data_IF_612258134270
#
_entry.id   IF_612258134270
#
_cell.length_a   1.000
_cell.length_b   1.000
_cell.length_c   1.000
_cell.angle_alpha   90.00
_cell.angle_beta   90.00
_cell.angle_gamma   90.00
#
_symmetry.space_group_name_H-M   'P 1'
#
loop_
_entity.id
_entity.type
_entity.pdbx_description
1 polymer ?
#
# COMPACT_ATOMS: atom_id res chain seq x y z
N UNK A 1 11.24 16.48 11.83
CA UNK A 1 11.86 15.95 10.13
C UNK A 1 11.27 14.75 9.89
N UNK A 2 10.89 14.95 9.10
CA UNK A 2 9.52 14.26 7.99
C UNK A 2 10.08 13.28 7.25
N UNK A 3 9.06 12.14 7.24
CA UNK A 3 9.57 11.01 6.04
C UNK A 3 9.88 11.72 4.87
N UNK A 4 10.52 11.18 3.89
CA UNK A 4 11.00 11.09 2.58
C UNK A 4 10.05 10.97 1.71
N UNK A 5 9.91 9.59 1.92
CA UNK A 5 8.43 9.01 1.44
C UNK A 5 7.09 8.53 1.63
N UNK A 6 6.16 9.13 1.52
CA UNK A 6 5.05 8.43 2.29
C UNK A 6 4.37 8.04 0.86
N UNK A 7 4.28 6.52 1.12
CA UNK A 7 3.30 6.19 -0.30
C UNK A 7 2.39 4.88 -0.08
N UNK A 8 1.13 4.88 -0.89
CA UNK A 8 0.49 3.61 -0.36
C UNK A 8 -0.03 3.39 -1.83
N UNK A 9 -0.54 1.78 -1.92
CA UNK A 9 -0.57 0.81 -2.82
C UNK A 9 -1.72 -0.04 -2.67
N UNK A 10 -2.96 0.37 -2.64
CA UNK A 10 -4.05 -0.62 -2.86
C UNK A 10 -4.89 -0.98 -4.14
N UNK A 11 -4.96 -2.12 -3.51
CA UNK A 11 -5.81 -3.21 -4.93
C UNK A 11 -6.64 -4.02 -4.48
N UNK A 12 -8.24 -4.47 -5.36
CA UNK A 12 -8.65 -5.56 -5.00
C UNK A 12 -8.12 -6.90 -4.63
N UNK A 13 -8.84 -7.70 -4.21
CA UNK A 13 -7.79 -8.95 -3.20
C UNK A 13 -8.71 -10.65 -3.85
N UNK A 14 -9.64 -9.66 -4.44
CA UNK A 14 -10.78 -11.30 -5.32
C UNK A 14 -12.46 -10.39 -6.11
N UNK A 15 -12.71 -11.32 -7.27
CA UNK A 15 -13.53 -11.55 -7.61
C UNK A 15 -15.30 -11.97 -7.18
N UNK A 16 -14.19 -13.32 -6.41
CA UNK A 16 -15.54 -14.58 -5.50
C UNK A 16 -15.84 -14.32 -4.34
N UNK A 17 -15.74 -12.70 -4.17
CA UNK A 17 -16.50 -12.76 -2.67
C UNK A 17 -17.87 -12.47 -2.85
N UNK A 18 -19.16 -13.11 -2.07
CA UNK A 18 -20.09 -13.03 -2.07
C UNK A 18 -20.91 -11.36 -2.02
N UNK A 19 -21.94 -11.13 -2.70
CA UNK A 19 -22.38 -10.10 -2.61
C UNK A 19 -22.78 -9.80 -0.88
N UNK A 20 -22.80 -10.22 -0.51
CA UNK A 20 -23.22 -10.01 0.72
C UNK A 20 -21.63 -9.52 1.74
N UNK A 21 -20.56 -9.91 1.28
CA UNK A 21 -19.34 -9.53 2.33
C UNK A 21 -18.74 -8.16 1.60
N UNK A 22 -18.42 -7.23 2.20
CA UNK A 22 -17.19 -5.97 2.28
C UNK A 22 -16.16 -6.74 0.99
N UNK A 23 -16.12 -5.79 -0.12
CA UNK A 23 -15.35 -5.89 -0.76
C UNK A 23 -13.33 -5.98 0.21
N UNK A 24 -12.85 -6.83 -0.39
CA UNK A 24 -11.24 -6.97 0.74
C UNK A 24 -10.65 -6.22 -0.32
N UNK A 25 -10.06 -5.15 0.19
CA UNK A 25 -8.72 -4.82 -0.19
C UNK A 25 -7.10 -5.11 0.40
N UNK A 26 -6.06 -5.35 -0.17
CA UNK A 26 -5.04 -5.25 -0.16
C UNK A 26 -4.39 -3.72 -0.34
N UNK A 27 -3.71 -3.44 1.05
CA UNK A 27 -3.48 -2.31 0.98
C UNK A 27 -2.22 -1.83 2.16
N UNK A 28 -1.00 -1.64 0.47
CA UNK A 28 0.64 -1.70 1.52
C UNK A 28 0.69 -0.68 1.69
N UNK A 29 0.96 -0.35 2.79
CA UNK A 29 1.67 0.94 3.02
C UNK A 29 3.28 0.86 3.15
N UNK A 30 4.06 1.90 3.02
CA UNK A 30 5.47 2.58 2.68
C UNK A 30 5.63 3.60 3.36
N UNK A 31 6.48 3.84 4.42
CA UNK A 31 7.22 5.07 4.82
C UNK A 31 8.48 5.03 4.91
N UNK A 32 9.11 5.51 3.82
CA UNK A 32 10.85 5.61 4.13
C UNK A 32 11.50 6.80 5.22
N UNK A 33 12.58 6.63 5.53
CA UNK A 33 13.02 7.56 6.67
C UNK A 33 14.40 7.89 5.96
N UNK A 34 15.01 9.38 6.60
CA UNK A 34 16.24 9.58 6.07
C UNK A 34 17.32 8.43 6.54
N UNK A 35 17.32 7.64 7.65
CA UNK A 35 18.51 6.74 7.65
C UNK A 35 18.46 5.32 6.89
N UNK A 36 17.67 5.61 5.58
CA UNK A 36 17.92 4.11 4.87
C UNK A 36 17.01 3.17 5.56
N UNK A 37 16.06 3.48 5.98
CA UNK A 37 14.70 2.71 6.42
C UNK A 37 13.99 3.03 5.95
N UNK A 38 13.15 1.78 5.67
CA UNK A 38 11.59 1.71 5.45
C UNK A 38 10.85 0.93 6.49
N UNK A 39 9.62 1.58 6.98
CA UNK A 39 8.47 0.69 7.08
C UNK A 39 7.23 -0.01 6.68
N UNK A 40 6.90 -1.00 6.19
CA UNK A 40 6.47 -1.72 5.44
C UNK A 40 5.35 -2.35 6.24
N UNK A 41 3.49 -1.89 5.65
CA UNK A 41 3.30 -2.60 5.88
C UNK A 41 1.92 -3.20 5.54
N UNK A 42 1.23 -4.73 5.35
CA UNK A 42 1.01 -5.08 4.64
C UNK A 42 -0.71 -5.47 4.96
N UNK A 43 -1.89 -4.99 4.77
CA UNK A 43 -3.17 -5.35 5.43
C UNK A 43 -4.48 -5.64 4.52
N UNK A 44 -4.97 -6.56 4.95
CA UNK A 44 -6.37 -6.87 3.93
C UNK A 44 -7.49 -6.35 4.93
N UNK A 45 -8.21 -5.07 4.00
CA UNK A 45 -8.82 -4.34 4.83
C UNK A 45 -10.14 -5.33 4.87
N UNK A 46 -11.05 -5.36 6.12
CA UNK A 46 -12.13 -5.87 6.14
C UNK A 46 -12.31 -7.22 7.11
N UNK A 47 -10.93 -7.90 6.83
CA UNK A 47 -10.46 -9.09 7.68
C UNK A 47 -9.78 -9.00 8.80
N UNK A 48 -9.04 -7.70 9.39
CA UNK A 48 -8.65 -7.44 10.47
C UNK A 48 -7.21 -7.96 10.51
N UNK A 49 -6.25 -7.50 10.70
CA UNK A 49 -4.66 -7.78 10.66
C UNK A 49 -3.71 -7.75 9.43
N UNK A 50 -2.89 -6.42 10.27
CA UNK A 50 -1.61 -5.89 8.77
C UNK A 50 -0.50 -7.22 9.50
N UNK A 51 0.41 -7.32 8.68
CA UNK A 51 1.96 -7.70 9.08
C UNK A 51 2.90 -6.51 8.90
N UNK A 52 3.52 -5.96 9.59
CA UNK A 52 4.08 -4.78 9.60
C UNK A 52 5.77 -4.99 9.78
N UNK A 53 6.81 -4.06 9.17
CA UNK A 53 8.09 -4.55 9.38
C UNK A 53 8.56 -3.29 9.24
N UNK A 54 9.71 -3.22 10.41
CA UNK A 54 10.79 -1.85 9.84
C UNK A 54 12.46 -2.88 9.43
N UNK A 55 12.78 -2.29 7.41
CA UNK A 55 14.08 -3.29 7.33
C UNK A 55 14.94 -2.08 6.53
N UNK A 56 15.83 -2.65 6.50
CA UNK A 56 16.80 -1.66 5.74
C UNK A 56 16.48 -1.25 4.05
N UNK A 57 16.03 -0.12 3.47
CA UNK A 57 15.67 0.44 2.39
C UNK A 57 16.55 -0.79 1.02
N UNK A 58 17.59 -0.91 1.37
CA UNK A 58 18.12 -1.85 0.34
C UNK A 58 17.96 -3.12 0.34
N UNK A 59 17.16 -3.69 1.30
CA UNK A 59 16.97 -5.13 0.87
C UNK A 59 15.05 -4.87 0.37
N UNK A 60 14.16 -4.04 0.96
CA UNK A 60 13.06 -3.61 0.39
C UNK A 60 13.17 -3.40 -1.26
N UNK A 61 14.47 -2.87 -1.64
CA UNK A 61 14.77 -3.02 -3.21
C UNK A 61 15.62 -3.90 -3.77
N UNK A 62 15.76 -5.08 -3.02
CA UNK A 62 15.55 -6.45 -3.40
C UNK A 62 14.66 -7.60 -3.51
N UNK A 63 13.81 -7.69 -2.68
CA UNK A 63 12.44 -8.12 -2.52
C UNK A 63 11.72 -7.95 -3.59
N UNK A 64 11.60 -9.18 -4.26
CA UNK A 64 10.69 -9.60 -5.31
C UNK A 64 9.32 -8.99 -5.89
N UNK A 65 8.67 -9.25 -4.70
CA UNK A 65 7.33 -8.87 -4.43
C UNK A 65 7.04 -7.59 -3.85
N UNK A 66 7.28 -7.19 -3.17
CA UNK A 66 6.70 -5.57 -2.14
C UNK A 66 7.96 -4.76 -2.95
N UNK A 67 8.96 -4.12 -4.06
CA UNK A 67 10.01 -3.21 -4.73
C UNK A 67 9.12 -3.56 -5.73
N UNK A 68 7.96 -3.90 -6.52
CA UNK A 68 7.18 -3.33 -7.65
C UNK A 68 5.72 -2.41 -7.19
N UNK A 69 5.31 -3.42 -5.74
CA UNK A 69 4.43 -2.11 -5.50
C UNK A 69 4.85 -1.07 -4.73
N UNK A 70 6.08 -0.78 -3.81
CA UNK A 70 6.92 0.41 -3.76
C UNK A 70 6.74 1.10 -5.20
N UNK A 71 7.56 0.28 -6.05
CA UNK A 71 8.14 1.58 -7.26
C UNK A 71 6.55 2.50 -7.48
N UNK A 72 5.10 1.50 -7.66
CA UNK A 72 4.38 2.10 -8.30
C UNK A 72 3.48 2.85 -7.52
N UNK A 73 3.40 2.82 -6.20
CA UNK A 73 2.80 3.68 -4.78
C UNK A 73 3.35 4.75 -5.21
N UNK A 74 5.20 4.95 -5.28
CA UNK A 74 6.01 6.06 -5.62
C UNK A 74 5.64 7.14 -6.59
N UNK A 75 4.53 6.49 -7.61
CA UNK A 75 4.03 7.45 -8.80
C UNK A 75 2.95 8.51 -7.95
N UNK A 76 2.34 8.05 -7.02
CA UNK A 76 1.29 8.84 -6.29
C UNK A 76 1.95 10.48 -6.18
N UNK A 77 3.28 10.00 -5.54
CA UNK A 77 3.94 11.32 -4.94
C UNK A 77 4.11 13.01 -5.37
N UNK A 78 3.45 13.19 -4.83
CA UNK A 78 3.28 14.88 -5.64
C UNK A 78 2.30 14.95 -6.90
N UNK A 79 1.79 13.95 -7.36
CA UNK A 79 0.39 14.59 -8.05
C UNK A 79 -0.70 15.16 -7.47
N UNK A 80 -1.34 15.79 -8.44
CA UNK A 80 -2.65 16.16 -7.74
C UNK A 80 -3.73 14.86 -7.75
N UNK A 81 -4.63 14.92 -6.79
CA UNK A 81 -5.83 13.49 -6.67
C UNK A 81 -6.19 14.12 -7.74
N UNK A 82 -6.82 13.23 -8.48
CA UNK A 82 -7.50 12.66 -10.01
C UNK A 82 -9.23 12.58 -9.77
N UNK A 83 -9.60 12.07 -8.90
CA UNK A 83 -10.73 11.98 -8.01
C UNK A 83 -11.29 12.04 -6.48
N UNK A 84 -12.09 12.90 -6.62
CA UNK A 84 -12.78 13.42 -5.54
C UNK A 84 -13.48 12.22 -4.58
N UNK A 85 -13.90 11.02 -4.89
CA UNK A 85 -14.05 9.68 -4.75
C UNK A 85 -13.28 9.13 -4.05
N UNK A 86 -12.12 9.26 -4.13
CA UNK A 86 -10.89 8.93 -3.48
C UNK A 86 -10.02 9.65 -2.49
N UNK A 87 -10.82 10.47 -2.10
CA UNK A 87 -10.57 11.16 -1.22
C UNK A 87 -11.19 10.86 0.62
N UNK A 88 -9.82 10.80 1.52
CA UNK A 88 -10.40 10.22 2.81
C UNK A 88 -11.75 11.19 3.13
N UNK A 89 -12.43 10.70 3.76
CA UNK A 89 -13.61 11.65 4.25
C UNK A 89 -13.83 12.96 4.64
N UNK A 90 -12.23 13.66 5.35
CA UNK A 90 -11.87 14.92 5.71
C UNK A 90 -11.30 15.61 5.16
N UNK A 91 -11.57 16.68 5.51
CA UNK A 91 -10.60 18.07 4.48
C UNK A 91 -9.39 17.86 4.97
N UNK A 92 -8.14 17.84 3.97
CA UNK A 92 -6.93 18.03 4.78
C UNK A 92 -6.72 18.99 5.37
N UNK A 93 -7.44 20.24 5.22
CA UNK A 93 -6.75 21.13 6.26
C UNK A 93 -7.52 20.90 7.93
N UNK A 94 -7.98 20.29 7.91
CA UNK A 94 -8.69 19.81 9.25
C UNK A 94 -7.55 19.26 10.03
N UNK A 95 -7.39 18.32 9.05
CA UNK A 95 -6.68 17.37 10.02
C UNK A 95 -5.01 17.55 10.26
N UNK A 96 -4.69 18.77 9.79
CA UNK A 96 -3.24 19.59 9.96
C UNK A 96 -3.42 20.09 11.59
N UNK A 97 -4.77 20.05 11.88
CA UNK A 97 -5.07 20.06 14.06
C UNK A 97 -4.60 18.86 14.62
N UNK A 98 -4.65 17.90 14.50
CA UNK A 98 -4.31 16.17 14.77
C UNK A 98 -3.13 15.90 14.57
N UNK A 99 -2.47 16.05 15.43
CA UNK A 99 -0.82 16.08 15.42
C UNK A 99 -0.16 14.33 14.81
N UNK A 100 -1.00 13.17 14.65
CA UNK A 100 -1.03 12.04 14.13
C UNK A 100 -1.50 11.84 12.91
N UNK A 101 -2.74 12.78 12.28
CA UNK A 101 -3.12 12.42 11.48
C UNK A 101 -2.85 12.83 9.74
N UNK A 102 -2.79 12.18 9.31
CA UNK A 102 -1.87 12.11 7.79
C UNK A 102 -2.63 11.45 6.65
N UNK A 103 -2.84 12.44 5.69
CA UNK A 103 -3.41 12.39 4.57
C UNK A 103 -1.59 11.61 3.37
N UNK A 104 -2.24 10.01 3.02
CA UNK A 104 -1.05 9.36 2.33
C UNK A 104 -1.28 9.63 1.00
N UNK A 105 -0.49 10.25 0.06
CA UNK A 105 -0.49 9.55 -1.71
C UNK A 105 -0.63 8.47 -1.61
N UNK A 106 -1.86 7.95 -2.72
CA UNK A 106 -2.76 6.58 -3.12
C UNK A 106 -2.59 6.27 -4.32
N UNK A 107 -2.06 4.82 -4.44
CA UNK A 107 -2.54 4.56 -6.07
C UNK A 107 -3.41 3.57 -5.58
N UNK A 108 -4.34 3.36 -6.65
CA UNK A 108 -5.80 2.51 -6.29
C UNK A 108 -5.54 1.92 -7.32
N UNK A 109 -5.64 0.13 -7.50
CA UNK A 109 -6.05 -0.37 -8.29
C UNK A 109 -7.91 -0.85 -8.15
N UNK A 110 -8.69 -0.81 -9.15
CA UNK A 110 -9.94 -0.78 -8.76
C UNK A 110 -10.80 -1.14 -9.92
N UNK A 111 -11.63 -1.88 -9.70
CA UNK A 111 -12.04 -3.08 -10.68
C UNK A 111 -14.03 -2.53 -10.97
N UNK A 112 -14.89 -2.14 -11.81
CA UNK A 112 -15.93 -1.72 -11.71
C UNK A 112 -16.13 -2.88 -11.76
N UNK A 113 -17.19 -3.89 -11.62
CA UNK A 113 -18.11 -5.25 -11.14
C UNK A 113 -19.21 -5.52 -12.29
N UNK A 114 -19.33 -3.85 -12.68
CA UNK A 114 -20.78 -3.84 -13.44
C UNK A 114 -19.66 -4.30 -14.80
N UNK A 115 -18.82 -3.71 -14.86
CA UNK A 115 -18.15 -3.74 -16.71
C UNK A 115 -17.01 -4.51 -16.70
N UNK A 116 -16.63 -4.87 -15.77
CA UNK A 116 -15.23 -5.62 -15.47
C UNK A 116 -13.66 -5.07 -15.96
N UNK A 117 -14.62 -3.51 -15.64
CA UNK A 117 -12.87 -2.62 -16.45
C UNK A 117 -12.23 -2.69 -14.96
N UNK A 118 -10.94 -2.50 -15.25
CA UNK A 118 -9.69 -2.13 -14.01
C UNK A 118 -9.19 -1.37 -14.49
N UNK A 119 -8.86 -0.16 -13.57
CA UNK A 119 -8.00 1.00 -13.71
C UNK A 119 -7.67 1.78 -12.70
N UNK A 120 -6.33 2.33 -12.59
CA UNK A 120 -5.74 3.02 -11.86
C UNK A 120 -6.28 4.11 -11.73
N UNK A 121 -6.14 4.61 -10.24
CA UNK A 121 -6.75 5.61 -9.92
C UNK A 121 -5.71 6.31 -8.77
N UNK A 122 -5.50 7.83 -8.61
CA UNK A 122 -4.49 8.04 -8.08
C UNK A 122 -5.96 9.31 -6.76
N UNK A 123 -5.67 8.51 -5.55
CA UNK A 123 -6.37 9.55 -4.47
C UNK A 123 -5.52 9.47 -3.17
N UNK A 124 -6.32 10.00 -2.05
CA UNK A 124 -5.14 9.46 -0.57
C UNK A 124 -5.91 8.94 -0.03
N UNK A 125 -4.77 7.91 1.07
CA UNK A 125 -5.63 7.33 2.51
C UNK A 125 -5.34 8.27 3.60
N UNK A 126 -6.37 8.64 4.31
CA UNK A 126 -5.85 8.58 5.83
C UNK A 126 -6.19 7.95 6.89
N UNK A 127 -4.43 8.23 7.42
CA UNK A 127 -4.00 7.34 8.33
C UNK A 127 -3.58 7.89 9.52
N UNK A 128 -3.18 7.63 10.68
CA UNK A 128 -2.98 7.64 11.82
C UNK A 128 -1.73 7.10 12.13
N UNK A 129 -0.55 8.33 12.06
CA UNK A 129 0.63 7.61 12.44
C UNK A 129 1.79 8.34 13.59
N UNK A 130 2.18 8.00 14.23
CA UNK A 130 3.02 8.54 15.19
C UNK A 130 4.85 8.68 14.56
N UNK A 131 4.65 9.44 13.41
CA UNK A 131 6.36 9.48 12.75
C UNK A 131 7.57 9.09 13.47
N UNK A 132 7.52 10.20 14.71
CA UNK A 132 8.47 10.35 15.49
C UNK A 132 8.98 8.91 16.58
N UNK A 133 7.97 8.61 16.92
CA UNK A 133 8.10 6.69 17.43
C UNK A 133 8.23 5.99 16.35
N UNK A 134 8.05 6.16 15.24
CA UNK A 134 8.54 5.16 13.98
C UNK A 134 9.64 5.70 13.52
N UNK A 135 9.80 6.56 13.63
CA UNK A 135 11.56 6.89 13.19
C UNK A 135 12.60 6.67 14.45
N UNK A 136 12.49 6.57 15.72
CA UNK A 136 12.79 6.02 16.52
C UNK A 136 12.70 4.21 16.79
N UNK A 137 12.28 3.56 15.72
CA UNK A 137 11.95 2.47 15.85
C UNK A 137 13.06 1.49 15.10
N UNK A 138 13.67 0.52 16.17
CA UNK A 138 14.82 -0.33 15.54
C UNK A 138 14.22 -0.50 13.62
N UNK A 139 15.63 -1.21 13.06
CA UNK A 139 15.50 -1.99 12.15
C UNK A 139 15.21 -3.77 12.76
N UNK A 140 14.16 -4.36 11.71
CA UNK A 140 14.52 -5.95 12.46
C UNK A 140 15.58 -6.15 11.93
N UNK A 141 15.66 -7.14 12.60
CA UNK A 141 16.86 -8.63 12.02
C UNK A 141 16.48 -9.40 11.15
N UNK A 142 17.11 -10.34 10.40
CA UNK A 142 17.52 -11.01 9.33
C UNK A 142 16.12 -11.84 9.69
N UNK A 143 16.03 -12.65 10.80
CA UNK A 143 15.32 -13.61 10.80
C UNK A 143 13.61 -12.69 11.02
N UNK A 144 13.61 -11.31 11.40
CA UNK A 144 12.04 -10.97 11.57
C UNK A 144 11.86 -10.65 10.22
N UNK A 145 13.02 -10.04 9.06
CA UNK A 145 12.47 -10.11 7.93
C UNK A 145 12.19 -11.38 7.01
N UNK A 146 12.78 -12.29 7.76
CA UNK A 146 12.10 -13.72 6.91
C UNK A 146 10.72 -14.49 7.24
N UNK A 147 10.41 -13.81 8.64
CA UNK A 147 9.55 -14.19 9.22
C UNK A 147 8.42 -13.48 8.52
N UNK A 148 8.45 -11.74 8.79
CA UNK A 148 7.76 -11.14 7.66
C UNK A 148 7.15 -11.58 5.50
N UNK A 149 8.20 -12.25 5.61
CA UNK A 149 8.05 -12.43 4.22
C UNK A 149 7.27 -13.77 3.72
N UNK A 150 8.14 -14.74 4.84
CA UNK A 150 6.90 -15.92 4.93
C UNK A 150 5.30 -15.91 4.98
N UNK A 151 4.73 -14.71 5.84
CA UNK A 151 4.16 -14.68 6.27
C UNK A 151 3.01 -13.56 5.19
N UNK A 152 3.97 -12.63 4.81
CA UNK A 152 3.67 -11.83 3.39
C UNK A 152 3.39 -12.87 2.13
N UNK A 153 3.90 -13.94 1.87
CA UNK A 153 4.02 -14.83 0.71
C UNK A 153 2.54 -15.83 0.92
N UNK A 154 2.27 -16.05 2.76
CA UNK A 154 1.28 -17.07 2.43
C UNK A 154 -0.13 -16.08 2.31
N UNK A 155 -0.21 -15.04 3.44
CA UNK A 155 -1.51 -14.01 3.38
C UNK A 155 -1.59 -13.24 1.96
N UNK A 156 -0.24 -12.81 1.47
CA UNK A 156 -0.64 -11.56 0.83
C UNK A 156 -0.32 -11.86 -1.05
N UNK A 157 0.44 -12.75 -1.40
CA UNK A 157 0.60 -13.28 -2.73
C UNK A 157 -0.30 -13.68 -3.61
N UNK A 158 -0.94 -14.72 -2.83
CA UNK A 158 -2.53 -15.45 -3.03
C UNK A 158 -3.79 -14.45 -3.20
N UNK A 159 -3.84 -13.46 -4.21
CA UNK A 159 -4.99 -12.78 -4.40
C UNK A 159 -6.35 -13.36 -5.02
N UNK A 160 -6.48 -12.52 -6.34
CA UNK A 160 -7.38 -12.93 -7.09
C UNK A 160 -8.32 -14.85 -6.88
N UNK A 161 -7.04 -15.82 -7.64
CA UNK A 161 -7.60 -17.12 -7.39
C UNK A 161 -5.84 -18.07 -7.71
N UNK A 162 -5.65 -18.89 -7.44
CA UNK A 162 -4.61 -19.59 -7.19
C UNK A 162 -3.71 -19.80 -7.77
N UNK A 163 -4.10 -19.32 -9.33
CA UNK A 163 -3.16 -19.58 -10.61
C UNK A 163 -2.78 -18.05 -11.05
N UNK A 164 -3.13 -16.95 -10.68
CA UNK A 164 -2.52 -15.99 -10.69
C UNK A 164 -1.08 -15.49 -11.00
N UNK A 165 -0.52 -15.23 -12.20
CA UNK A 165 0.98 -14.70 -12.04
C UNK A 165 1.30 -13.78 -11.60
N UNK A 166 2.11 -13.45 -11.06
CA UNK A 166 2.49 -12.14 -10.16
C UNK A 166 2.88 -11.27 -11.51
N UNK A 167 3.66 -11.67 -12.16
CA UNK A 167 4.99 -10.95 -12.87
C UNK A 167 3.28 -10.77 -13.73
N UNK A 168 2.70 -11.28 -14.08
CA UNK A 168 1.49 -10.70 -15.65
C UNK A 168 0.53 -9.63 -14.70
N UNK A 169 0.64 -9.49 -13.41
CA UNK A 169 -0.16 -8.89 -12.32
C UNK A 169 0.31 -7.94 -12.57
N UNK A 170 1.54 -7.52 -11.86
CA UNK A 170 2.44 -5.91 -12.31
C UNK A 170 2.39 -5.30 -13.47
N UNK A 171 2.66 -6.00 -14.23
CA UNK A 171 2.71 -5.72 -16.03
C UNK A 171 1.59 -4.41 -15.80
N UNK A 172 0.09 -5.62 -16.25
CA UNK A 172 -0.77 -5.00 -16.02
C UNK A 172 -1.20 -4.05 -14.80
N UNK A 173 -0.62 -3.54 -13.83
CA UNK A 173 -0.95 -2.72 -12.99
C UNK A 173 0.29 -1.47 -13.38
N UNK A 174 1.14 -1.84 -14.28
CA UNK A 174 2.32 -0.50 -14.60
C UNK A 174 1.60 0.05 -15.57
N UNK A 175 1.11 -0.25 -16.53
CA UNK A 175 0.38 -0.03 -17.78
C UNK A 175 -0.32 1.08 -17.27
N UNK A 176 -1.58 0.61 -16.34
CA UNK A 176 -2.54 1.02 -15.65
C UNK A 176 -2.03 2.71 -15.30
N UNK A 177 -0.83 2.13 -13.92
CA UNK A 177 -0.73 3.56 -13.36
C UNK A 177 -0.01 4.57 -14.57
N UNK A 178 1.13 4.07 -15.19
CA UNK A 178 1.31 4.97 -16.55
C UNK A 178 0.52 5.52 -16.91
N UNK A 179 -0.39 5.63 -17.35
CA UNK A 179 -1.64 5.84 -17.99
C UNK A 179 -2.31 7.38 -17.34
N UNK A 180 -1.94 7.17 -15.85
CA UNK A 180 -2.71 8.35 -14.83
C UNK A 180 -1.93 9.68 -15.00
#
# INVERSE_FOLDING_TARGET
MDPIELSVFSYKTSNNIPLYMPSRFKDIVFIKFEDNKVYVEATIVGVGGGNNIYMPYDVLMKHKYLKPYYDLSCKAIGKPNLDADYYGSEDPEKCKTKTNDIFVDTIYIVEDIVTNTIEAKKGNSYRSFNLEKMKNTEVATGVQIMEFDAIFEKKYWYDRDEDEDFDERIAIYTELVNNL
#
